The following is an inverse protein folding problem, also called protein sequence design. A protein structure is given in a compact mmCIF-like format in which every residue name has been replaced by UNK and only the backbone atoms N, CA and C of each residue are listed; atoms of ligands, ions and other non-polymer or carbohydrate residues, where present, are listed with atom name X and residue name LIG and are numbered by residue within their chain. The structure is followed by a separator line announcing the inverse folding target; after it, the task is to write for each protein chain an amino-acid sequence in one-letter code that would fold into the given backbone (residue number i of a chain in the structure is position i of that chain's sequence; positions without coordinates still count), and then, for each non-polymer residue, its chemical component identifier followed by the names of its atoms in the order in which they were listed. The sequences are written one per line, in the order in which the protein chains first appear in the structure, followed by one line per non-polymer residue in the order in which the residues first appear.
data_IF_986277229788
#
_entry.id   IF_986277229788
#
_cell.length_a   1.000
_cell.length_b   1.000
_cell.length_c   1.000
_cell.angle_alpha   90.00
_cell.angle_beta   90.00
_cell.angle_gamma   90.00
#
_symmetry.space_group_name_H-M   'P 1'
#
loop_
_entity.id
_entity.type
_entity.pdbx_description
1 polymer ?
#
# COMPACT_ATOMS: atom_id res chain seq x y z
N UNK A 1 -8.44 22.99 13.34
CA UNK A 1 -7.09 22.71 12.54
C UNK A 1 -5.90 22.12 13.49
N UNK A 2 -5.43 22.62 14.34
CA UNK A 2 -4.55 21.43 15.61
C UNK A 2 -4.72 20.24 15.49
N UNK A 3 -6.04 19.55 15.89
CA UNK A 3 -6.21 18.51 16.54
C UNK A 3 -5.95 17.44 14.61
N UNK A 4 -6.76 18.27 13.60
CA UNK A 4 -6.50 17.50 12.63
C UNK A 4 -5.13 17.17 11.86
N UNK A 5 -4.27 18.21 12.47
CA UNK A 5 -2.90 17.82 11.81
C UNK A 5 -2.31 16.64 12.71
N UNK A 6 -2.51 17.41 13.49
CA UNK A 6 -1.94 16.25 15.29
C UNK A 6 -2.41 14.64 14.53
N UNK A 7 -3.57 14.45 14.16
CA UNK A 7 -4.11 13.09 14.01
C UNK A 7 -3.56 12.31 13.23
N UNK A 8 -3.70 13.43 11.48
CA UNK A 8 -2.96 12.99 10.76
C UNK A 8 -1.26 12.72 10.94
N UNK A 9 -0.51 13.79 11.40
CA UNK A 9 0.76 13.44 11.87
C UNK A 9 1.14 11.80 12.81
N UNK A 10 0.38 11.08 13.94
CA UNK A 10 0.45 9.81 14.57
C UNK A 10 0.10 8.85 13.71
N UNK A 11 -1.42 8.93 13.46
CA UNK A 11 -1.40 7.60 11.98
C UNK A 11 -0.78 7.71 10.85
N UNK A 12 -0.25 9.21 10.13
CA UNK A 12 1.06 9.02 9.54
C UNK A 12 2.22 8.03 9.32
N UNK A 13 2.18 8.51 10.53
CA UNK A 13 4.09 7.52 11.19
C UNK A 13 3.42 6.28 12.02
N UNK A 14 2.54 6.21 12.42
CA UNK A 14 1.97 4.19 12.73
C UNK A 14 1.85 3.43 11.45
N UNK A 15 1.30 4.10 10.60
CA UNK A 15 0.90 3.04 9.29
C UNK A 15 2.18 3.37 8.47
N UNK A 16 3.34 4.20 8.59
CA UNK A 16 4.36 4.44 7.37
C UNK A 16 5.39 3.02 7.12
N UNK A 17 5.66 2.34 8.01
CA UNK A 17 6.48 1.34 7.83
C UNK A 17 5.65 0.22 7.47
N UNK A 18 4.41 0.05 7.27
CA UNK A 18 3.53 -0.71 6.82
C UNK A 18 2.99 -0.76 5.41
N UNK A 19 2.88 0.83 5.09
CA UNK A 19 2.80 1.19 3.73
C UNK A 19 3.84 1.04 3.32
N UNK A 20 5.25 1.10 3.47
CA UNK A 20 6.12 0.92 2.92
C UNK A 20 6.76 -0.20 2.23
N UNK A 21 6.33 -1.71 3.31
CA UNK A 21 6.61 -2.63 2.97
C UNK A 21 5.62 -2.97 1.97
N UNK A 22 4.15 -2.45 2.28
CA UNK A 22 2.93 -2.41 0.72
C UNK A 22 3.48 -2.48 -0.49
N UNK A 23 4.37 -0.87 -0.77
CA UNK A 23 4.92 -0.65 -1.72
C UNK A 23 6.26 -1.25 -2.24
N UNK A 24 6.96 -1.48 -1.82
CA UNK A 24 8.02 -2.20 -1.53
C UNK A 24 7.61 -3.77 -2.31
N UNK A 25 7.14 -4.14 -1.79
CA UNK A 25 6.93 -5.58 -2.18
C UNK A 25 5.75 -5.84 -3.57
N UNK A 26 4.98 -4.89 -3.78
CA UNK A 26 3.64 -4.55 -4.93
C UNK A 26 4.52 -4.19 -5.57
N UNK A 27 5.65 -3.09 -5.67
CA UNK A 27 6.21 -2.56 -6.44
C UNK A 27 7.00 -4.06 -7.68
N UNK A 28 7.71 -4.46 -6.54
CA UNK A 28 8.48 -5.78 -6.61
C UNK A 28 7.46 -6.97 -7.92
N UNK A 29 6.03 -6.88 -7.45
CA UNK A 29 5.49 -8.11 -8.28
C UNK A 29 4.87 -7.63 -9.45
N UNK A 30 5.11 -6.23 -9.69
CA UNK A 30 4.74 -5.21 -10.82
C UNK A 30 6.16 -6.05 -12.13
N UNK A 31 7.37 -5.56 -11.45
CA UNK A 31 8.46 -6.17 -12.56
C UNK A 31 8.80 -7.34 -12.66
N UNK A 32 8.07 -8.04 -11.26
CA UNK A 32 8.84 -9.71 -11.49
C UNK A 32 7.22 -10.51 -10.94
N UNK A 33 6.26 -10.96 -12.45
CA UNK A 33 4.91 -11.09 -12.42
C UNK A 33 4.85 -12.88 -12.61
N UNK A 34 6.42 -13.04 -12.26
CA UNK A 34 6.58 -14.78 -12.11
C UNK A 34 6.06 -14.91 -10.46
N UNK A 35 4.26 -15.62 -10.22
CA UNK A 35 4.20 -16.01 -8.86
C UNK A 35 4.36 -17.23 -8.88
N UNK A 36 4.73 -17.64 -7.59
CA UNK A 36 5.40 -18.89 -6.46
C UNK A 36 4.00 -19.33 -6.31
N UNK A 37 3.74 -20.43 -6.76
CA UNK A 37 2.29 -21.94 -6.02
C UNK A 37 2.39 -22.05 -4.88
N UNK A 38 3.15 -22.00 -4.38
CA UNK A 38 3.82 -22.54 -2.61
C UNK A 38 4.54 -21.76 -2.12
N UNK A 39 4.35 -21.85 -1.14
CA UNK A 39 4.96 -21.40 0.33
C UNK A 39 6.37 -21.93 -0.26
N UNK A 40 6.64 -23.64 -0.31
CA UNK A 40 7.82 -23.83 -0.58
C UNK A 40 8.57 -23.51 -1.56
N UNK A 41 8.63 -22.56 -2.58
CA UNK A 41 9.12 -21.77 -3.45
C UNK A 41 9.55 -20.55 -3.37
N UNK A 42 9.21 -19.93 -2.07
CA UNK A 42 9.90 -18.66 -1.25
C UNK A 42 11.18 -19.01 -1.12
N UNK A 43 12.22 -19.33 -1.62
CA UNK A 43 13.74 -19.63 -1.03
C UNK A 43 14.12 -18.19 -0.62
N UNK A 44 13.93 -16.97 -1.31
CA UNK A 44 14.96 -16.39 -0.79
C UNK A 44 13.94 -14.85 0.17
N UNK A 45 14.65 -14.28 0.91
CA UNK A 45 13.78 -12.75 1.85
C UNK A 45 12.95 -12.43 0.91
N UNK A 46 13.32 -11.99 -0.48
CA UNK A 46 12.27 -11.23 -1.29
C UNK A 46 10.70 -12.14 -1.32
N UNK A 47 10.89 -13.12 -1.87
CA UNK A 47 9.90 -14.03 -2.01
C UNK A 47 8.92 -13.82 -0.57
N UNK A 48 9.71 -14.76 0.45
CA UNK A 48 9.07 -14.55 1.91
C UNK A 48 8.52 -13.70 1.96
N UNK A 49 8.56 -11.95 1.80
CA UNK A 49 8.17 -10.79 1.65
C UNK A 49 7.07 -10.67 1.09
N UNK A 50 7.55 -11.20 -0.27
CA UNK A 50 6.02 -10.88 -1.39
C UNK A 50 5.08 -12.52 -0.83
N UNK A 51 5.07 -13.29 -0.20
CA UNK A 51 4.53 -13.91 0.17
C UNK A 51 3.73 -13.82 1.57
N UNK A 52 4.40 -13.08 2.16
CA UNK A 52 3.48 -11.98 3.41
C UNK A 52 2.46 -10.80 2.97
N UNK A 53 2.78 -10.12 1.76
CA UNK A 53 1.91 -9.11 1.01
C UNK A 53 0.96 -9.94 0.81
N UNK A 54 0.87 -11.44 -0.21
CA UNK A 54 -0.05 -11.66 -0.66
C UNK A 54 -0.89 -12.50 -0.12
N UNK A 55 -0.65 -13.46 0.56
CA UNK A 55 -1.15 -14.48 0.83
C UNK A 55 -1.28 -14.20 2.78
N UNK A 56 -0.40 -13.20 3.14
CA UNK A 56 -0.54 -12.69 4.60
C UNK A 56 -0.46 -13.71 5.71
N UNK A 57 0.60 -14.74 5.09
CA UNK A 57 1.68 -15.96 6.16
C UNK A 57 2.60 -15.22 5.67
N UNK A 58 3.86 -15.98 6.92
CA UNK A 58 5.08 -16.22 6.71
C UNK A 58 5.20 -17.51 6.20
N UNK A 59 5.83 -17.86 5.20
CA UNK A 59 6.52 -19.37 4.47
C UNK A 59 7.46 -19.22 5.65
N UNK A 60 7.44 -20.83 6.16
CA UNK A 60 8.58 -21.61 7.17
C UNK A 60 8.92 -22.74 6.32
N UNK A 61 10.24 -23.17 6.69
CA UNK A 61 10.43 -24.32 5.37
C UNK A 61 10.22 -25.49 6.28
N UNK A 62 10.03 -26.29 5.74
CA UNK A 62 9.79 -28.12 6.02
C UNK A 62 8.42 -28.20 6.84
N UNK A 63 7.29 -26.94 6.93
CA UNK A 63 5.74 -27.12 7.80
C UNK A 63 4.86 -27.30 6.69
N UNK A 64 4.10 -28.62 6.72
CA UNK A 64 3.23 -29.26 5.72
C UNK A 64 1.46 -28.02 6.06
N UNK A 65 1.57 -27.27 7.47
CA UNK A 65 0.81 -27.06 7.92
C UNK A 65 0.72 -25.51 8.05
N UNK A 66 0.24 -24.62 6.78
CA UNK A 66 -0.23 -22.89 6.56
C UNK A 66 -0.79 -22.71 8.30
N UNK A 67 0.09 -21.38 8.65
CA UNK A 67 -0.59 -20.92 9.83
C UNK A 67 -1.61 -19.93 8.91
N UNK A 68 -2.39 -19.38 10.09
CA UNK A 68 -4.08 -19.03 9.55
C UNK A 68 -3.65 -16.85 9.99
N UNK A 69 -3.81 -17.09 8.93
CA UNK A 69 -3.68 -15.26 7.94
C UNK A 69 -4.77 -14.48 9.11
N UNK A 70 -5.54 -15.03 10.06
CA UNK A 70 -6.53 -14.09 10.76
C UNK A 70 -6.22 -12.59 11.63
N UNK A 71 -4.84 -13.00 12.09
CA UNK A 71 -4.71 -12.05 12.87
C UNK A 71 -3.97 -10.60 12.39
N UNK A 72 -3.06 -11.40 11.02
CA UNK A 72 -2.52 -10.47 10.49
C UNK A 72 -3.38 -9.72 9.50
N UNK A 73 -4.13 -9.76 8.89
CA UNK A 73 -5.41 -9.64 7.92
C UNK A 73 -6.53 -8.61 8.78
N UNK A 74 -6.19 -8.36 10.34
CA UNK A 74 -7.09 -7.47 11.19
C UNK A 74 -6.51 -6.71 11.13
N UNK A 75 -5.35 -6.92 11.24
CA UNK A 75 -4.11 -5.49 11.34
C UNK A 75 -4.21 -5.28 10.26
N UNK A 76 -4.10 -5.66 8.62
CA UNK A 76 -4.48 -5.12 7.81
C UNK A 76 -5.32 -4.41 6.79
N UNK A 77 -6.67 -4.98 7.50
CA UNK A 77 -8.21 -4.26 7.73
C UNK A 77 -7.88 -2.87 8.63
N UNK A 78 -7.36 -2.66 9.50
CA UNK A 78 -7.54 -1.92 10.16
C UNK A 78 -6.54 -1.03 10.22
N UNK A 79 -5.41 -1.12 9.59
CA UNK A 79 -4.76 -0.11 8.47
C UNK A 79 -5.05 0.02 7.89
N UNK A 80 -5.56 -0.13 6.53
CA UNK A 80 -6.29 0.29 5.14
C UNK A 80 -7.71 1.13 5.76
N UNK A 81 -8.17 0.88 7.00
CA UNK A 81 -9.14 2.15 7.36
C UNK A 81 -8.69 3.20 7.45
N UNK A 82 -7.82 3.37 8.54
CA UNK A 82 -7.02 4.29 9.11
C UNK A 82 -5.73 4.85 8.37
N UNK A 83 -5.25 4.31 7.59
CA UNK A 83 -4.69 4.87 6.89
C UNK A 83 -5.51 5.79 5.37
N UNK A 84 -6.39 5.10 5.18
CA UNK A 84 -7.85 5.87 4.53
C UNK A 84 -8.75 7.53 4.81
N UNK A 85 -8.69 7.24 6.46
CA UNK A 85 -8.67 7.98 7.30
C UNK A 85 -7.59 9.06 6.94
N UNK A 86 -6.27 9.22 7.09
CA UNK A 86 -5.14 9.46 7.12
C UNK A 86 -4.70 10.25 5.66
N UNK A 87 -5.42 9.71 4.98
CA UNK A 87 -5.41 10.06 3.33
C UNK A 87 -6.27 11.15 3.26
N UNK A 88 -7.90 11.03 3.60
CA UNK A 88 -8.59 11.73 3.73
C UNK A 88 -8.40 12.96 3.96
N UNK A 89 -8.20 13.16 5.57
CA UNK A 89 -7.40 14.37 6.73
C UNK A 89 -6.16 15.69 5.94
N UNK A 90 -5.35 14.34 5.19
CA UNK A 90 -4.09 14.89 4.41
C UNK A 90 -4.65 16.01 3.42
N UNK A 91 -5.84 15.32 2.67
CA UNK A 91 -6.55 15.98 1.54
C UNK A 91 -6.68 16.88 1.84
N UNK A 92 -7.79 17.08 3.20
CA UNK A 92 -8.67 18.45 3.45
C UNK A 92 -7.46 19.55 4.01
N UNK A 93 -6.71 18.94 4.72
CA UNK A 93 -5.76 19.82 5.41
C UNK A 93 -5.17 20.28 3.59
N UNK A 94 -4.47 19.61 3.10
CA UNK A 94 -3.83 20.45 1.75
C UNK A 94 -4.93 21.74 1.01
N UNK A 95 -6.24 21.39 1.01
CA UNK A 95 -7.02 22.62 0.61
C UNK A 95 -7.35 23.60 1.48
N UNK A 96 -7.05 23.44 3.16
CA UNK A 96 -7.08 24.17 3.77
C UNK A 96 -6.09 25.39 4.03
N UNK A 97 -5.19 24.82 3.59
CA UNK A 97 -3.64 25.30 4.19
C UNK A 97 -2.87 25.98 2.77
N UNK A 98 -3.17 25.33 1.45
CA UNK A 98 -2.46 25.98 0.23
C UNK A 98 -3.60 27.13 -0.09
N UNK A 99 -3.06 28.07 -0.48
CA UNK A 99 -3.70 28.98 -1.41
C UNK A 99 -2.50 29.78 -2.72
N UNK A 100 -2.94 29.33 -3.87
CA UNK A 100 -4.25 29.27 -4.46
C UNK A 100 -4.83 27.85 -4.64
N UNK A 101 -5.99 27.38 -4.59
CA UNK A 101 -5.86 25.99 -4.58
C UNK A 101 -6.00 25.48 -5.56
N UNK A 102 -5.65 25.60 -6.66
CA UNK A 102 -5.81 24.92 -8.06
C UNK A 102 -5.02 23.81 -8.35
N UNK A 103 -3.26 24.48 -7.29
CA UNK A 103 -2.20 23.39 -7.51
C UNK A 103 -2.66 21.75 -6.48
N UNK A 104 -3.62 22.08 -5.80
CA UNK A 104 -4.04 20.76 -4.87
C UNK A 104 -5.35 19.75 -6.13
N UNK A 105 -6.45 20.79 -7.02
CA UNK A 105 -6.58 19.90 -7.65
C UNK A 105 -6.02 19.33 -8.71
N UNK A 106 -4.70 20.22 -9.18
CA UNK A 106 -4.10 19.29 -10.67
C UNK A 106 -3.32 18.50 -10.06
N UNK A 107 -2.83 18.39 -8.81
CA UNK A 107 -1.91 17.08 -8.10
C UNK A 107 -3.03 16.14 -8.23
N UNK A 108 -4.01 16.16 -7.69
CA UNK A 108 -5.30 14.83 -7.73
C UNK A 108 -5.35 14.60 -9.26
N UNK A 109 -5.85 15.39 -10.18
CA UNK A 109 -6.27 14.84 -11.26
C UNK A 109 -4.66 14.57 -11.83
N UNK A 110 -4.06 14.76 -11.88
CA UNK A 110 -2.60 14.25 -12.48
C UNK A 110 -2.37 12.58 -12.11
N UNK A 111 -2.95 12.86 -10.73
CA UNK A 111 -2.35 11.41 -9.83
C UNK A 111 -3.48 10.15 -10.15
N UNK A 112 -5.09 10.21 -10.57
CA UNK A 112 -5.92 9.82 -11.36
C UNK A 112 -5.51 9.66 -13.03
N UNK A 113 -5.28 10.37 -13.84
CA UNK A 113 -5.16 10.63 -15.33
C UNK A 113 -3.96 9.57 -14.99
N UNK A 114 -2.71 9.55 -14.47
CA UNK A 114 -1.61 9.21 -14.99
C UNK A 114 -1.39 7.90 -15.51
N UNK A 115 -2.11 6.92 -14.44
CA UNK A 115 -2.13 5.83 -14.81
C UNK A 115 -2.95 5.34 -16.07
N UNK A 116 -4.49 5.94 -15.93
CA UNK A 116 -4.92 5.12 -17.15
C UNK A 116 -4.50 5.70 -18.10
N UNK A 117 -3.91 6.97 -18.42
CA UNK A 117 -2.89 7.26 -20.02
C UNK A 117 -2.14 6.10 -20.48
N UNK A 118 -1.29 6.19 -19.45
CA UNK A 118 -0.27 4.37 -19.45
C UNK A 118 -0.52 3.65 -19.95
N UNK A 119 -2.12 3.16 -19.18
CA UNK A 119 -3.04 2.10 -19.78
C UNK A 119 -3.15 1.93 -21.13
N UNK A 120 -4.00 3.31 -21.33
CA UNK A 120 -4.14 2.99 -22.61
C UNK A 120 -3.49 2.69 -23.96
N UNK A 121 -1.86 3.86 -23.32
CA UNK A 121 -0.89 3.60 -24.52
C UNK A 121 -0.48 2.52 -24.35
N UNK A 122 -0.10 1.73 -23.00
CA UNK A 122 0.05 -0.03 -23.81
C UNK A 122 -1.22 -0.50 -24.23
N UNK A 123 -2.18 -0.43 -24.83
CA UNK A 123 -2.97 -1.82 -25.23
C UNK A 123 -2.85 -1.43 -27.12
N UNK A 124 -1.95 -0.17 -27.10
CA UNK A 124 -2.03 0.15 -28.76
C UNK A 124 -1.05 -0.69 -28.93
N UNK A 125 0.04 -1.62 -28.30
CA UNK A 125 0.82 -2.13 -28.71
C UNK A 125 0.29 -3.78 -28.87
#
# INVERSE_FOLDING_TARGET
MKLLRRAHLYLGCFFAPMLLFYIFTGWYQTVNPQRAKHPSEAETLLQKLRFVHVEQIYPKEGEFKQPSPKLFQVLVVAMAILATLAIVMGIVLAFKSTRPQWHVWLAIVLGLAVPIVLLWLGQKR
#
